data_IF_881978456042
#
_entry.id   IF_881978456042
#
_cell.length_a   1.000
_cell.length_b   1.000
_cell.length_c   1.000
_cell.angle_alpha   90.00
_cell.angle_beta   90.00
_cell.angle_gamma   90.00
#
_symmetry.space_group_name_H-M   'P 1'
#
loop_
_entity.id
_entity.type
_entity.pdbx_description
1 polymer ?
#
# COMPACT_ATOMS: atom_id res chain seq x y z
N UNK A 1 -16.23 12.91 26.00
CA UNK A 1 -16.66 11.91 24.97
C UNK A 1 -16.34 12.73 24.07
N UNK A 2 -15.10 12.45 23.11
CA UNK A 2 -14.58 13.00 21.78
C UNK A 2 -14.92 11.95 20.77
N UNK A 3 -16.47 12.30 20.21
CA UNK A 3 -16.94 11.75 18.83
C UNK A 3 -15.86 11.85 17.94
N UNK A 4 -14.24 11.36 17.79
CA UNK A 4 -13.91 11.59 16.33
C UNK A 4 -14.55 10.07 15.56
N UNK A 5 -15.57 10.70 14.61
CA UNK A 5 -16.47 9.67 14.01
C UNK A 5 -15.00 9.65 12.73
N UNK A 6 -14.96 8.88 12.07
CA UNK A 6 -14.18 8.55 10.76
C UNK A 6 -15.04 7.89 9.65
N UNK A 7 -15.66 8.21 8.94
CA UNK A 7 -16.66 7.87 7.51
C UNK A 7 -15.76 7.35 6.52
N UNK A 8 -15.82 6.43 5.89
CA UNK A 8 -15.01 5.83 4.42
C UNK A 8 -15.79 4.92 3.79
N UNK A 9 -16.20 5.61 2.31
CA UNK A 9 -16.71 4.67 1.57
C UNK A 9 -15.63 4.58 0.11
N UNK A 10 -15.70 3.26 -0.34
CA UNK A 10 -14.79 2.97 -1.13
C UNK A 10 -15.06 1.97 -2.52
N UNK A 11 -15.09 1.61 -3.58
CA UNK A 11 -15.35 0.96 -4.66
C UNK A 11 -14.08 0.33 -4.73
N UNK A 12 -13.63 -0.93 -4.99
CA UNK A 12 -12.96 -1.78 -5.66
C UNK A 12 -13.32 -2.62 -6.65
N UNK A 13 -12.33 -3.10 -7.70
CA UNK A 13 -12.29 -3.92 -8.82
C UNK A 13 -11.11 -4.43 -9.41
N UNK A 14 -11.16 -5.74 -9.28
CA UNK A 14 -10.39 -6.49 -9.47
C UNK A 14 -10.34 -7.38 -10.61
N UNK A 15 -9.32 -7.46 -11.81
CA UNK A 15 -9.56 -8.43 -12.75
C UNK A 15 -8.56 -9.36 -13.52
N UNK A 16 -8.68 -10.65 -14.19
CA UNK A 16 -7.64 -11.28 -14.18
C UNK A 16 -7.91 -11.91 -15.69
N UNK A 17 -6.97 -11.92 -16.89
CA UNK A 17 -6.91 -11.97 -18.26
C UNK A 17 -5.53 -13.47 -18.31
N UNK A 18 -6.11 -14.63 -18.84
CA UNK A 18 -5.20 -15.47 -19.22
C UNK A 18 -4.72 -15.49 -20.60
N UNK A 19 -3.75 -15.22 -20.91
CA UNK A 19 -2.93 -15.41 -22.56
C UNK A 19 -2.08 -16.99 -22.38
N UNK A 20 -1.90 -17.10 -23.63
CA UNK A 20 -0.89 -18.30 -24.22
C UNK A 20 0.40 -18.38 -23.40
N UNK A 21 0.82 -17.47 -23.24
CA UNK A 21 2.44 -17.28 -22.72
C UNK A 21 2.31 -16.35 -21.47
N UNK A 22 1.26 -15.50 -21.21
CA UNK A 22 1.14 -14.52 -20.03
C UNK A 22 0.18 -14.53 -19.39
N UNK A 23 -0.17 -15.15 -18.39
CA UNK A 23 -1.32 -14.55 -17.43
C UNK A 23 -1.35 -12.85 -17.31
N UNK A 24 -2.23 -11.94 -16.89
CA UNK A 24 -2.23 -10.49 -16.56
C UNK A 24 -3.33 -10.55 -14.62
N UNK A 25 -2.48 -9.45 -14.26
CA UNK A 25 -3.73 -9.49 -13.21
C UNK A 25 -3.87 -7.78 -13.26
N UNK A 26 -4.91 -7.19 -12.75
CA UNK A 26 -5.14 -5.86 -12.62
C UNK A 26 -6.36 -5.63 -11.49
N UNK A 27 -6.06 -3.99 -10.79
CA UNK A 27 -7.00 -4.26 -10.09
C UNK A 27 -6.77 -2.69 -9.81
N UNK A 28 -8.00 -1.47 -9.21
CA UNK A 28 -8.04 -0.80 -9.00
C UNK A 28 -9.00 -0.36 -8.01
N UNK A 29 -8.80 1.04 -6.82
CA UNK A 29 -9.42 0.93 -5.73
C UNK A 29 -9.50 2.33 -5.28
N UNK A 30 -10.64 3.01 -5.12
CA UNK A 30 -10.76 4.22 -4.90
C UNK A 30 -11.67 4.26 -3.72
N UNK A 31 -11.37 5.36 -2.55
CA UNK A 31 -12.14 5.34 -1.44
C UNK A 31 -12.18 7.40 -1.25
N UNK A 32 -13.20 7.35 -0.07
CA UNK A 32 -13.42 9.11 0.26
C UNK A 32 -13.50 8.49 1.53
N UNK A 33 -12.71 9.78 2.63
CA UNK A 33 -12.52 9.39 4.38
C UNK A 33 -12.82 10.79 4.91
N UNK A 34 -13.92 11.17 5.72
CA UNK A 34 -14.54 12.21 5.85
C UNK A 34 -14.10 12.24 7.83
N UNK A 35 -13.65 13.15 8.32
CA UNK A 35 -13.09 13.07 9.60
C UNK A 35 -14.19 14.16 9.95
N UNK A 36 -15.14 13.73 11.05
CA UNK A 36 -15.89 14.79 11.74
C UNK A 36 -15.50 15.04 13.27
N UNK A 37 -15.09 16.30 13.47
CA UNK A 37 -15.08 16.66 14.97
C UNK A 37 -16.15 17.03 15.79
N UNK A 38 -16.27 16.14 17.26
CA UNK A 38 -17.71 16.18 18.02
C UNK A 38 -17.62 17.81 18.21
N UNK A 39 -18.70 18.48 18.05
CA UNK A 39 -19.25 18.99 18.98
C UNK A 39 -18.77 19.99 20.14
N UNK A 40 -18.09 21.12 20.18
CA UNK A 40 -17.61 21.77 21.12
C UNK A 40 -15.73 22.30 20.72
N UNK A 41 -15.22 20.78 20.35
CA UNK A 41 -14.12 20.97 19.96
C UNK A 41 -13.79 22.24 18.32
N UNK A 42 -12.83 22.90 18.38
CA UNK A 42 -12.15 23.72 17.66
C UNK A 42 -11.22 23.20 16.57
N UNK A 43 -11.96 22.13 16.22
CA UNK A 43 -10.94 20.85 15.19
C UNK A 43 -11.94 21.47 13.92
N UNK A 44 -11.32 20.96 12.79
CA UNK A 44 -11.55 21.33 11.51
C UNK A 44 -11.76 20.04 11.30
N UNK A 45 -12.73 19.53 9.80
CA UNK A 45 -14.03 18.58 9.66
C UNK A 45 -12.63 18.51 8.32
N UNK A 46 -12.04 17.18 7.88
CA UNK A 46 -10.95 17.03 7.13
C UNK A 46 -11.73 15.87 5.80
N UNK A 47 -11.43 16.05 4.67
CA UNK A 47 -11.73 15.09 3.28
C UNK A 47 -10.55 14.61 3.06
N UNK A 48 -10.55 13.44 2.96
CA UNK A 48 -8.84 12.81 2.34
C UNK A 48 -9.58 11.77 1.09
N UNK A 49 -8.68 11.23 -0.23
CA UNK A 49 -9.29 9.88 -0.90
C UNK A 49 -7.95 9.38 -1.00
N UNK A 50 -8.64 8.07 -1.24
CA UNK A 50 -7.33 6.93 -1.64
C UNK A 50 -7.67 6.48 -3.14
N UNK A 51 -6.72 6.35 -3.39
CA UNK A 51 -6.24 5.38 -5.10
C UNK A 51 -5.48 4.58 -4.82
N UNK A 52 -5.34 3.31 -5.08
CA UNK A 52 -4.80 2.30 -5.62
C UNK A 52 -5.07 1.95 -6.88
N UNK A 53 -3.74 1.41 -7.37
CA UNK A 53 -4.33 1.09 -9.39
C UNK A 53 -2.73 -0.23 -9.20
N UNK A 54 -3.14 -1.25 -9.89
CA UNK A 54 -1.97 -2.22 -10.17
C UNK A 54 -2.52 -2.87 -11.27
N UNK A 55 -1.03 -3.23 -12.16
CA UNK A 55 -0.91 -4.15 -12.78
C UNK A 55 -0.07 -5.08 -12.67
N UNK A 56 -0.19 -6.64 -12.97
CA UNK A 56 0.88 -7.93 -13.06
C UNK A 56 0.70 -8.56 -14.09
N UNK A 57 2.14 -9.43 -14.29
CA UNK A 57 2.55 -10.14 -15.68
C UNK A 57 3.18 -11.16 -15.29
N UNK A 58 2.57 -12.11 -15.54
CA UNK A 58 3.74 -14.02 -15.03
C UNK A 58 3.32 -14.11 -16.07
N UNK A 59 4.46 -14.65 -16.45
CA UNK A 59 5.61 -14.94 -17.67
C UNK A 59 6.72 -16.18 -16.94
N UNK A 60 6.28 -17.51 -17.26
CA UNK A 60 7.12 -18.59 -16.97
C UNK A 60 7.72 -18.69 -15.31
N UNK A 61 6.37 -18.47 -14.01
CA UNK A 61 6.63 -18.74 -12.81
C UNK A 61 7.20 -17.54 -12.49
N UNK A 62 7.47 -15.81 -13.38
CA UNK A 62 8.13 -14.77 -12.48
C UNK A 62 6.96 -13.88 -12.88
N UNK A 63 6.84 -13.08 -11.53
CA UNK A 63 5.77 -12.18 -11.95
C UNK A 63 6.39 -10.77 -11.71
N UNK A 64 6.40 -9.95 -12.50
CA UNK A 64 6.61 -8.25 -12.06
C UNK A 64 5.06 -7.83 -12.11
N UNK A 65 4.74 -6.83 -11.19
CA UNK A 65 4.16 -5.44 -11.00
C UNK A 65 4.14 -4.71 -10.70
N UNK A 66 3.85 -3.37 -11.41
CA UNK A 66 3.43 -2.11 -10.69
C UNK A 66 2.15 -2.26 -9.69
N UNK A 67 3.30 -1.46 -8.73
CA UNK A 67 1.31 -0.74 -7.72
C UNK A 67 1.50 0.71 -7.85
N UNK A 68 0.85 1.16 -7.97
CA UNK A 68 0.45 2.63 -7.69
C UNK A 68 -0.34 3.05 -6.90
N UNK A 69 -0.39 3.72 -5.57
CA UNK A 69 -0.92 3.73 -4.19
C UNK A 69 -0.78 5.40 -4.07
N UNK A 70 -1.97 6.18 -3.51
CA UNK A 70 -2.29 7.12 -2.78
C UNK A 70 -2.60 7.01 -1.96
N UNK A 71 -2.34 7.33 -0.73
CA UNK A 71 -3.12 7.98 0.67
C UNK A 71 -3.17 9.74 0.41
N UNK A 72 -4.35 10.21 0.28
CA UNK A 72 -4.11 11.28 -0.34
C UNK A 72 -4.37 12.60 1.07
N UNK A 73 -3.86 14.05 0.80
CA UNK A 73 -3.85 14.63 1.63
C UNK A 73 -5.41 15.65 1.61
N UNK A 74 -5.85 15.85 2.83
CA UNK A 74 -6.57 17.44 2.65
C UNK A 74 -5.55 18.94 2.76
N UNK A 75 -5.06 19.28 1.71
CA UNK A 75 -4.35 20.54 2.46
C UNK A 75 -3.11 20.55 2.98
N UNK A 76 -2.06 19.09 3.44
CA UNK A 76 -1.33 19.13 4.19
C UNK A 76 -1.71 18.86 5.40
N UNK A 77 -3.18 18.86 6.16
CA UNK A 77 -3.05 18.97 7.20
C UNK A 77 -3.42 18.12 7.69
N UNK A 78 -4.10 17.20 7.07
CA UNK A 78 -4.32 15.72 6.96
C UNK A 78 -4.05 14.57 6.21
N UNK A 79 -3.94 13.55 6.75
CA UNK A 79 -3.44 12.27 5.58
C UNK A 79 -5.01 11.09 5.38
N UNK A 80 -5.19 10.64 4.21
CA UNK A 80 -6.14 9.58 4.77
C UNK A 80 -5.91 8.26 5.72
N UNK A 81 -6.75 8.31 6.44
CA UNK A 81 -5.93 7.07 7.77
C UNK A 81 -6.56 5.76 7.43
N UNK A 82 -5.32 4.73 7.75
CA UNK A 82 -5.78 3.51 7.64
C UNK A 82 -5.81 2.96 9.24
N UNK A 83 -6.75 3.21 10.23
CA UNK A 83 -6.81 2.75 11.38
C UNK A 83 -6.37 1.57 11.92
N UNK A 84 -7.22 0.42 10.48
CA UNK A 84 -7.12 -0.88 10.63
C UNK A 84 -6.35 -2.08 9.45
N UNK A 85 -5.24 -0.58 9.51
CA UNK A 85 -4.30 -1.55 8.92
C UNK A 85 -3.31 -2.29 9.59
N UNK A 86 -2.90 -3.35 9.44
CA UNK A 86 -1.64 -4.22 10.00
C UNK A 86 -0.14 -3.30 9.27
N UNK A 87 -0.40 -2.15 9.21
CA UNK A 87 0.92 -1.52 8.74
C UNK A 87 2.26 -2.03 8.36
N UNK A 88 2.64 -2.68 9.25
CA UNK A 88 4.09 -3.85 8.27
C UNK A 88 3.88 -4.35 6.94
N UNK A 89 4.69 -3.27 6.08
CA UNK A 89 4.97 -3.86 4.17
C UNK A 89 3.44 -3.57 3.50
N UNK A 90 3.29 -2.72 4.40
CA UNK A 90 2.03 -1.85 3.06
C UNK A 90 2.93 -0.54 2.24
N UNK A 91 3.61 0.24 2.83
CA UNK A 91 4.19 1.10 2.43
C UNK A 91 5.70 1.36 2.91
N UNK A 92 6.32 -0.14 2.33
CA UNK A 92 7.34 -0.52 2.91
C UNK A 92 7.85 -1.35 4.27
N UNK A 93 8.81 -2.09 3.88
CA UNK A 93 8.91 -3.05 5.58
C UNK A 93 9.99 -2.67 6.34
N UNK A 94 10.53 -1.36 6.40
CA UNK A 94 11.32 -0.31 7.49
C UNK A 94 10.01 0.21 8.47
N UNK A 95 9.05 0.24 7.98
CA UNK A 95 7.46 0.48 8.78
C UNK A 95 8.06 2.14 9.09
N UNK A 96 8.72 3.21 8.20
CA UNK A 96 8.76 4.27 7.83
C UNK A 96 7.27 5.00 7.90
N UNK A 97 6.47 4.29 7.20
CA UNK A 97 5.22 4.91 7.25
C UNK A 97 3.94 4.45 8.11
N UNK A 98 4.28 4.10 9.33
CA UNK A 98 2.79 3.29 10.09
C UNK A 98 1.60 4.28 10.31
N UNK A 99 1.62 5.40 10.09
CA UNK A 99 0.54 6.41 9.66
C UNK A 99 0.95 7.42 8.52
N UNK A 100 -0.03 7.35 8.00
CA UNK A 100 -0.07 8.46 6.89
C UNK A 100 0.54 9.81 7.35
N UNK A 101 1.41 10.45 6.53
CA UNK A 101 1.88 11.59 7.11
C UNK A 101 0.22 12.74 6.20
N UNK A 102 0.71 13.56 7.10
CA UNK A 102 -0.13 14.93 6.64
C UNK A 102 -0.46 15.59 5.71
N UNK A 103 0.74 15.31 5.16
CA UNK A 103 0.97 15.64 3.28
C UNK A 103 0.52 14.35 2.62
N UNK A 104 0.05 13.59 3.60
CA UNK A 104 -0.13 12.33 1.90
C UNK A 104 0.80 11.19 2.04
N UNK A 105 0.54 10.50 1.17
CA UNK A 105 1.56 9.44 0.88
C UNK A 105 1.26 9.12 -0.59
N UNK A 106 2.29 8.90 -1.93
CA UNK A 106 2.35 8.32 -2.97
C UNK A 106 3.21 7.28 -2.77
N UNK A 107 2.81 5.96 -3.08
CA UNK A 107 4.20 5.03 -3.12
C UNK A 107 3.90 4.60 -4.66
N UNK A 108 4.98 4.37 -5.61
CA UNK A 108 5.17 3.80 -6.53
C UNK A 108 5.77 2.61 -6.33
N UNK A 109 5.29 1.41 -6.29
CA UNK A 109 5.93 0.36 -6.35
C UNK A 109 6.26 -0.85 -7.39
N UNK A 110 7.49 -1.05 -7.16
CA UNK A 110 7.62 -2.19 -8.43
C UNK A 110 8.38 -3.39 -7.37
N UNK A 111 7.86 -4.94 -8.01
CA UNK A 111 8.69 -5.88 -7.45
C UNK A 111 8.41 -6.82 -8.38
N UNK A 112 9.02 -8.02 -7.95
CA UNK A 112 9.72 -8.86 -9.07
C UNK A 112 9.32 -10.14 -8.11
N UNK A 113 8.50 -11.35 -8.34
CA UNK A 113 8.66 -12.77 -7.23
C UNK A 113 8.57 -14.08 -8.30
N UNK A 114 8.51 -14.76 -7.83
CA UNK A 114 9.02 -16.01 -8.64
C UNK A 114 9.40 -17.38 -7.66
N UNK A 115 9.54 -18.44 -8.06
CA UNK A 115 9.76 -19.38 -7.35
C UNK A 115 11.41 -19.85 -7.37
N UNK A 116 11.95 -20.57 -6.74
CA UNK A 116 13.12 -20.74 -6.93
C UNK A 116 13.90 -21.74 -5.41
N UNK A 117 14.20 -22.95 -6.30
CA UNK A 117 15.01 -23.82 -4.77
C UNK A 117 13.72 -24.45 -3.85
N UNK A 118 12.73 -24.70 -4.31
CA UNK A 118 11.69 -24.92 -3.49
C UNK A 118 10.96 -23.53 -2.55
N UNK A 119 11.52 -22.75 -2.42
CA UNK A 119 11.06 -21.59 -2.09
C UNK A 119 10.37 -20.41 -2.91
N UNK A 120 9.73 -19.57 -2.22
CA UNK A 120 9.60 -18.19 -3.01
C UNK A 120 10.06 -16.90 -2.59
N UNK A 121 10.75 -16.41 -3.93
CA UNK A 121 11.61 -15.46 -3.34
C UNK A 121 10.51 -13.78 -4.23
N UNK A 122 11.01 -12.85 -3.43
CA UNK A 122 9.90 -11.43 -3.83
C UNK A 122 11.18 -10.13 -3.31
N UNK A 123 11.15 -8.98 -4.52
CA UNK A 123 11.63 -8.17 -4.38
C UNK A 123 10.75 -7.35 -4.99
N UNK A 124 10.92 -6.00 -3.85
CA UNK A 124 10.11 -4.79 -4.01
C UNK A 124 11.28 -3.68 -3.77
N UNK A 125 10.88 -2.92 -4.83
CA UNK A 125 11.21 -1.32 -4.57
C UNK A 125 10.17 -0.45 -4.71
N UNK A 126 10.09 0.64 -3.52
CA UNK A 126 9.56 1.83 -3.42
C UNK A 126 10.00 2.78 -3.67
N UNK A 127 9.29 3.89 -4.18
CA UNK A 127 9.51 5.24 -4.51
C UNK A 127 8.05 6.06 -3.79
N UNK A 128 8.52 6.85 -2.96
CA UNK A 128 7.83 7.39 -2.06
C UNK A 128 7.47 9.34 -2.16
N UNK A 129 6.82 9.21 -2.78
CA UNK A 129 6.45 11.04 -2.88
C UNK A 129 5.40 11.28 -1.78
N UNK A 130 5.39 12.78 -1.27
CA UNK A 130 4.28 13.56 -1.09
C UNK A 130 2.96 14.00 -1.80
N UNK A 131 1.87 13.83 -1.90
CA UNK A 131 0.79 14.38 -1.98
C UNK A 131 0.68 15.63 -2.00
N UNK A 132 0.30 16.33 -1.05
CA UNK A 132 0.64 17.77 -0.65
C UNK A 132 2.03 18.12 -0.59
N UNK A 133 2.92 18.94 -1.69
CA UNK A 133 4.05 19.33 -1.81
C UNK A 133 4.17 21.33 -1.52
N UNK A 134 3.01 21.43 -0.59
CA UNK A 134 2.79 22.67 -0.44
C UNK A 134 3.96 23.23 0.51
N UNK A 135 4.39 22.30 1.58
CA UNK A 135 5.13 23.03 2.16
C UNK A 135 6.89 22.91 1.87
N UNK A 136 6.27 22.70 0.53
CA UNK A 136 8.40 22.11 0.07
C UNK A 136 8.81 20.66 0.27
N UNK A 137 8.42 19.87 0.74
CA UNK A 137 8.53 18.48 0.92
C UNK A 137 8.35 17.52 -0.30
N UNK A 138 8.43 16.87 -1.35
CA UNK A 138 7.61 16.59 -1.94
C UNK A 138 8.44 14.69 -2.42
N UNK A 139 9.69 14.73 -2.45
CA UNK A 139 10.68 13.39 -2.03
C UNK A 139 10.65 12.87 -0.39
N UNK A 140 9.95 11.54 -0.40
CA UNK A 140 10.16 11.21 0.93
C UNK A 140 10.82 10.11 1.36
N UNK A 141 11.82 9.60 -0.13
CA UNK A 141 12.52 8.60 -0.04
C UNK A 141 12.43 7.60 -0.95
N UNK A 142 13.38 6.40 -0.99
CA UNK A 142 12.69 5.16 -1.64
C UNK A 142 13.54 3.84 -0.71
N UNK A 143 12.51 3.20 -1.37
CA UNK A 143 13.33 1.67 -0.20
C UNK A 143 13.16 0.39 -1.08
N UNK A 144 14.08 -0.22 -1.07
CA UNK A 144 14.50 -1.98 -1.70
C UNK A 144 13.85 -3.15 -0.43
N UNK A 145 13.33 -3.94 -1.30
CA UNK A 145 12.91 -5.13 0.09
C UNK A 145 13.28 -6.60 -0.87
N UNK A 146 13.97 -7.39 -0.10
CA UNK A 146 14.38 -8.92 -0.32
C UNK A 146 13.67 -9.98 0.45
N UNK A 147 12.95 -10.69 -0.13
CA UNK A 147 12.48 -11.71 0.86
C UNK A 147 12.45 -13.14 0.18
N UNK A 148 12.96 -14.13 0.70
CA UNK A 148 12.53 -15.78 0.90
C UNK A 148 12.36 -16.09 1.35
N UNK A 149 11.44 -17.40 1.33
CA UNK A 149 10.59 -17.99 2.05
C UNK A 149 10.83 -19.52 1.69
N UNK A 150 10.96 -20.47 2.59
CA UNK A 150 10.91 -22.17 2.14
C UNK A 150 10.62 -22.45 3.61
N UNK A 151 10.00 -23.76 3.35
CA UNK A 151 9.51 -24.54 4.23
C UNK A 151 10.67 -25.41 4.44
N UNK A 152 11.24 -25.82 5.47
CA UNK A 152 12.30 -26.74 6.35
C UNK A 152 11.64 -27.63 6.70
N UNK A 153 11.55 -28.77 6.33
CA UNK A 153 10.48 -30.34 6.58
C UNK A 153 11.52 -30.42 7.56
N UNK A 154 11.84 -30.54 9.01
CA UNK A 154 12.51 -32.07 9.98
C UNK A 154 12.00 -32.94 9.83
N UNK A 155 12.72 -34.20 9.32
CA UNK A 155 12.21 -35.65 9.36
C UNK A 155 12.53 -36.03 10.64
N UNK A 156 13.32 -35.18 11.57
CA UNK A 156 13.83 -36.38 12.79
C UNK A 156 12.73 -35.60 14.15
N UNK A 157 11.85 -35.99 14.46
CA UNK A 157 10.82 -36.66 15.26
C UNK A 157 9.50 -38.18 15.42
N UNK A 158 10.50 -38.94 15.01
CA UNK A 158 9.72 -40.25 15.12
C UNK A 158 10.81 -41.06 16.05
N UNK A 159 10.45 -41.50 17.11
CA UNK A 159 10.98 -42.19 18.10
C UNK A 159 10.06 -42.33 19.15
#
# INVERSE_FOLDING_TARGET
>A
DTDNALDTYGVSYDGKMKGDNVSWAYGGEFATQSSEVGAGETATDFDASYLNAYLAATFSGITAKVDYEILGSDDGMYGFATPLATLHKFNGWTDQFLGTPAQGLKDLKFSLSGGLAGGKWLLAYHDFSADDSSNGVDDLGSELNLQYVTTVQNEHLTT
#
